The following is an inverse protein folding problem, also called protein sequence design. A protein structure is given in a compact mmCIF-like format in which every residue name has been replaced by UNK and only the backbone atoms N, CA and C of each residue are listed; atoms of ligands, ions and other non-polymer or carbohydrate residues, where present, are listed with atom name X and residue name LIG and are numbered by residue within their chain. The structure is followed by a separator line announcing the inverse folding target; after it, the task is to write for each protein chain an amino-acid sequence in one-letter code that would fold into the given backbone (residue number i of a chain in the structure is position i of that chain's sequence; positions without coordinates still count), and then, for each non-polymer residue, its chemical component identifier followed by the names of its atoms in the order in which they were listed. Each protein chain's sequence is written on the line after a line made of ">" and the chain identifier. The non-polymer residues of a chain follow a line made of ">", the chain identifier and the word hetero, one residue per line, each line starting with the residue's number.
data_IF_056517488415
#
_entry.id   IF_056517488415
#
_cell.length_a   1.000
_cell.length_b   1.000
_cell.length_c   1.000
_cell.angle_alpha   90.00
_cell.angle_beta   90.00
_cell.angle_gamma   90.00
#
_symmetry.space_group_name_H-M   'P 1'
#
loop_
_entity.id
_entity.type
_entity.pdbx_description
1 polymer ?
#
# COMPACT_ATOMS: atom_id res chain seq x y z
N UNK A 1 2.65 -27.72 -15.85
CA UNK A 1 2.93 -27.51 -17.85
C UNK A 1 3.22 -28.83 -17.97
N UNK A 2 4.00 -30.19 -17.70
CA UNK A 2 4.26 -31.04 -18.59
C UNK A 2 3.18 -31.84 -18.41
N UNK A 3 2.02 -31.85 -17.43
CA UNK A 3 0.75 -32.50 -17.22
C UNK A 3 -0.39 -31.64 -18.11
N UNK A 4 -0.16 -30.85 -18.72
CA UNK A 4 -0.86 -29.64 -19.60
C UNK A 4 -1.87 -29.00 -18.48
N UNK A 5 -1.83 -28.79 -17.16
CA UNK A 5 -2.98 -28.24 -16.41
C UNK A 5 -2.84 -26.80 -16.49
N UNK A 6 -1.83 -26.18 -17.19
CA UNK A 6 -1.33 -25.04 -17.35
C UNK A 6 -0.49 -24.61 -18.20
N UNK A 7 -0.63 -23.59 -19.18
CA UNK A 7 0.67 -23.67 -20.18
C UNK A 7 1.41 -22.45 -19.28
N UNK A 8 2.64 -22.45 -19.98
CA UNK A 8 3.98 -21.19 -19.33
C UNK A 8 3.33 -19.86 -19.28
N UNK A 9 2.90 -19.39 -20.08
CA UNK A 9 2.41 -18.02 -19.87
C UNK A 9 1.00 -17.64 -19.49
N UNK A 10 0.20 -18.41 -19.12
CA UNK A 10 -0.97 -18.15 -18.15
C UNK A 10 -0.06 -18.35 -16.69
N UNK A 11 0.82 -19.39 -16.53
CA UNK A 11 1.60 -19.53 -15.02
C UNK A 11 1.60 -17.93 -14.71
N UNK A 12 2.97 -17.44 -15.88
CA UNK A 12 3.64 -16.27 -15.13
C UNK A 12 2.73 -14.98 -15.24
N UNK A 13 2.04 -15.02 -16.13
CA UNK A 13 0.64 -14.09 -16.04
C UNK A 13 -0.40 -13.75 -14.51
N UNK A 14 -0.39 -15.11 -13.88
CA UNK A 14 -1.12 -15.08 -13.27
C UNK A 14 -0.16 -14.99 -11.91
N UNK A 15 1.62 -15.61 -12.19
CA UNK A 15 2.58 -15.13 -10.53
C UNK A 15 2.80 -13.08 -10.72
N UNK A 16 2.65 -12.56 -12.09
CA UNK A 16 2.58 -11.53 -12.29
C UNK A 16 1.39 -10.47 -11.62
N UNK A 17 0.24 -10.58 -12.51
CA UNK A 17 -0.86 -10.29 -12.26
C UNK A 17 -1.72 -10.44 -11.32
N UNK A 18 -2.26 -11.46 -11.09
CA UNK A 18 -2.36 -11.53 -9.57
C UNK A 18 -1.95 -11.75 -8.25
N UNK A 19 -0.62 -12.22 -8.07
CA UNK A 19 -0.21 -12.31 -6.88
C UNK A 19 1.16 -11.36 -6.60
N UNK A 20 1.28 -10.40 -7.81
CA UNK A 20 1.45 -9.25 -7.66
C UNK A 20 3.46 -9.12 -8.07
N UNK A 21 4.06 -10.35 -8.44
CA UNK A 21 5.31 -11.22 -8.20
C UNK A 21 6.41 -10.21 -9.22
N UNK A 22 7.28 -9.57 -9.05
CA UNK A 22 7.82 -8.99 -10.50
C UNK A 22 8.49 -9.73 -11.06
N UNK A 23 8.35 -10.70 -11.50
CA UNK A 23 8.89 -11.88 -12.23
C UNK A 23 7.74 -12.76 -12.16
N UNK A 24 7.24 -13.58 -13.80
CA UNK A 24 6.61 -14.94 -13.77
C UNK A 24 8.23 -16.31 -13.22
N UNK A 25 6.92 -17.26 -13.04
CA UNK A 25 7.96 -18.25 -12.67
C UNK A 25 9.02 -18.87 -13.70
N UNK A 26 8.78 -19.08 -14.68
CA UNK A 26 9.47 -19.58 -15.90
C UNK A 26 10.15 -18.50 -16.24
N UNK A 27 10.12 -17.08 -16.49
CA UNK A 27 10.73 -15.81 -16.84
C UNK A 27 12.24 -16.15 -15.62
N UNK A 28 11.56 -16.09 -14.32
CA UNK A 28 12.97 -15.84 -13.30
C UNK A 28 13.84 -17.33 -13.39
N UNK A 29 13.15 -18.32 -14.43
CA UNK A 29 14.27 -19.31 -14.52
C UNK A 29 15.33 -19.13 -16.25
N UNK A 30 14.61 -18.13 -17.01
CA UNK A 30 15.00 -17.75 -17.75
C UNK A 30 16.69 -16.63 -17.41
N UNK A 31 15.75 -16.13 -16.51
CA UNK A 31 16.81 -14.73 -15.94
C UNK A 31 18.24 -15.62 -15.10
N UNK A 32 17.66 -16.47 -14.49
CA UNK A 32 18.61 -16.83 -13.81
C UNK A 32 19.63 -17.81 -14.29
N UNK A 33 19.29 -18.88 -15.18
CA UNK A 33 19.71 -19.87 -16.28
C UNK A 33 19.37 -21.19 -15.87
N UNK A 34 18.53 -22.18 -16.67
CA UNK A 34 18.12 -22.90 -16.67
C UNK A 34 19.10 -24.22 -15.80
N UNK A 35 20.35 -24.19 -16.41
CA UNK A 35 21.31 -25.07 -16.06
C UNK A 35 22.08 -24.64 -14.52
N UNK A 36 21.84 -23.58 -13.93
CA UNK A 36 21.79 -23.10 -12.90
C UNK A 36 20.90 -23.64 -11.84
N UNK A 37 19.66 -23.26 -11.91
CA UNK A 37 18.59 -24.11 -11.91
C UNK A 37 18.56 -25.47 -11.69
N UNK A 38 18.53 -26.36 -12.07
CA UNK A 38 19.25 -27.86 -12.85
C UNK A 38 20.19 -28.03 -11.57
N UNK A 39 21.37 -27.41 -11.58
CA UNK A 39 22.56 -27.41 -10.85
C UNK A 39 22.28 -27.71 -9.28
N UNK A 40 21.35 -26.57 -8.76
CA UNK A 40 21.06 -26.02 -7.37
C UNK A 40 19.73 -27.48 -7.03
N UNK A 41 19.02 -27.83 -8.01
CA UNK A 41 18.31 -28.65 -7.47
C UNK A 41 18.97 -30.38 -7.17
N UNK A 42 20.10 -30.52 -8.17
CA UNK A 42 20.81 -31.75 -8.41
C UNK A 42 21.43 -32.29 -6.73
N UNK A 43 22.41 -30.40 -6.41
CA UNK A 43 23.59 -30.25 -5.46
C UNK A 43 22.25 -30.45 -3.97
N UNK A 44 20.62 -29.85 -4.07
CA UNK A 44 20.20 -30.34 -3.04
C UNK A 44 19.71 -31.78 -2.81
N UNK A 45 19.36 -32.19 -3.43
CA UNK A 45 19.16 -33.43 -4.02
C UNK A 45 19.87 -34.68 -3.31
N UNK A 46 21.30 -34.55 -3.77
CA UNK A 46 22.32 -34.99 -2.90
C UNK A 46 22.57 -35.17 -1.55
N UNK A 47 22.29 -33.65 -1.21
CA UNK A 47 21.97 -33.61 0.22
C UNK A 47 20.86 -33.43 1.40
N UNK A 48 19.98 -34.73 0.35
CA UNK A 48 18.96 -35.11 1.27
C UNK A 48 17.54 -34.40 1.29
N UNK A 49 17.77 -33.23 0.31
CA UNK A 49 16.34 -33.16 -0.04
C UNK A 49 16.07 -33.48 -1.24
N UNK A 50 14.47 -33.90 -0.63
CA UNK A 50 13.75 -34.20 -1.99
C UNK A 50 12.91 -33.73 -2.41
N UNK A 51 13.50 -32.83 -3.81
CA UNK A 51 13.31 -31.98 -4.93
C UNK A 51 13.36 -32.97 -6.15
N UNK A 52 12.38 -32.10 -6.51
CA UNK A 52 11.80 -32.85 -8.12
C UNK A 52 12.72 -32.72 -9.08
N UNK A 53 13.38 -32.99 -10.08
CA UNK A 53 13.39 -32.78 -11.18
C UNK A 53 12.06 -32.98 -12.03
N UNK A 54 12.05 -31.78 -13.32
CA UNK A 54 11.49 -31.78 -14.14
C UNK A 54 11.76 -31.92 -15.50
N UNK A 55 11.27 -32.91 -16.80
CA UNK A 55 12.20 -32.68 -17.84
C UNK A 55 11.82 -31.79 -18.85
N UNK A 56 10.99 -31.59 -18.74
CA UNK A 56 10.83 -29.70 -19.10
C UNK A 56 12.27 -28.93 -19.04
N UNK A 57 12.67 -29.10 -17.79
CA UNK A 57 13.95 -28.23 -17.20
C UNK A 57 15.50 -28.53 -18.06
N UNK A 58 15.27 -30.56 -17.88
CA UNK A 58 16.35 -31.06 -18.07
C UNK A 58 16.06 -31.00 -19.80
N UNK A 59 15.29 -31.40 -20.74
CA UNK A 59 14.90 -31.11 -22.11
C UNK A 59 15.78 -29.09 -22.73
N UNK A 60 15.07 -28.73 -21.92
CA UNK A 60 16.18 -27.44 -22.14
C UNK A 60 17.31 -27.14 -22.17
N UNK A 61 17.80 -28.04 -20.89
CA UNK A 61 19.25 -27.60 -20.50
C UNK A 61 20.11 -28.58 -21.74
N UNK A 62 19.70 -29.53 -21.94
CA UNK A 62 20.05 -30.41 -22.77
C UNK A 62 20.10 -29.65 -24.57
N UNK A 63 19.27 -29.16 -24.88
CA UNK A 63 19.09 -28.45 -25.86
C UNK A 63 19.95 -26.94 -25.63
N UNK A 64 20.61 -26.84 -25.26
CA UNK A 64 21.32 -25.49 -24.99
C UNK A 64 20.23 -24.18 -24.30
N UNK A 65 19.19 -24.43 -24.17
CA UNK A 65 18.50 -23.17 -24.44
C UNK A 65 18.38 -22.73 -22.79
N UNK A 66 19.58 -22.29 -22.19
CA UNK A 66 19.68 -21.82 -21.14
C UNK A 66 19.13 -20.55 -20.21
N UNK A 67 18.23 -19.74 -21.29
CA UNK A 67 17.31 -18.52 -20.86
C UNK A 67 17.65 -17.35 -21.35
N UNK A 68 18.40 -16.43 -20.74
CA UNK A 68 18.69 -15.24 -21.17
C UNK A 68 20.17 -15.21 -22.01
N UNK A 69 20.91 -16.08 -21.17
CA UNK A 69 22.56 -16.18 -21.47
C UNK A 69 22.49 -16.97 -23.07
N UNK A 70 21.43 -17.51 -23.38
CA UNK A 70 21.76 -18.54 -24.60
C UNK A 70 20.82 -17.70 -25.66
N UNK A 71 20.13 -16.68 -25.09
CA UNK A 71 18.97 -15.92 -26.08
C UNK A 71 18.19 -16.82 -26.48
N UNK A 72 17.85 -17.92 -26.15
CA UNK A 72 16.00 -18.83 -25.98
C UNK A 72 16.09 -19.54 -24.77
N UNK A 73 15.17 -19.70 -23.83
CA UNK A 73 14.72 -20.56 -22.60
C UNK A 73 13.18 -20.56 -22.81
N UNK A 74 12.17 -20.54 -21.88
CA UNK A 74 11.02 -20.81 -21.93
C UNK A 74 10.38 -19.52 -22.97
N UNK A 75 11.00 -18.44 -22.78
CA UNK A 75 11.15 -17.20 -23.94
C UNK A 75 11.84 -16.90 -24.90
N UNK A 76 12.34 -16.25 -25.94
CA UNK A 76 12.79 -15.62 -26.95
C UNK A 76 13.32 -14.15 -26.46
N UNK A 77 14.79 -14.09 -26.15
CA UNK A 77 15.46 -12.61 -26.18
C UNK A 77 16.28 -12.28 -27.45
N UNK A 78 16.33 -11.13 -27.74
CA UNK A 78 17.22 -10.26 -28.66
C UNK A 78 18.32 -10.70 -29.07
N UNK A 79 18.69 -10.96 -27.72
CA UNK A 79 20.44 -10.91 -27.64
C UNK A 79 20.39 -11.98 -26.66
N UNK A 80 21.63 -13.06 -26.99
CA UNK A 80 22.09 -13.37 -25.60
C UNK A 80 22.53 -12.78 -24.56
N UNK A 81 22.72 -12.92 -23.71
CA UNK A 81 22.71 -11.95 -22.46
C UNK A 81 22.45 -10.54 -22.23
N UNK A 82 21.01 -10.21 -22.77
CA UNK A 82 20.36 -9.08 -23.18
C UNK A 82 19.11 -9.65 -22.37
N UNK A 83 18.93 -9.04 -21.04
CA UNK A 83 17.74 -9.47 -20.29
C UNK A 83 16.40 -8.13 -20.96
N UNK A 84 15.52 -9.00 -21.88
CA UNK A 84 14.43 -7.80 -21.99
C UNK A 84 12.85 -8.50 -21.52
N UNK A 85 12.38 -7.62 -20.83
CA UNK A 85 11.58 -8.45 -19.87
C UNK A 85 10.18 -9.02 -20.74
N UNK A 86 9.50 -10.26 -20.94
CA UNK A 86 8.75 -10.86 -21.74
C UNK A 86 7.32 -10.17 -21.82
N UNK A 87 6.80 -9.42 -22.48
CA UNK A 87 5.65 -9.00 -22.48
C UNK A 87 4.39 -9.99 -22.29
N UNK A 88 3.60 -10.34 -20.82
CA UNK A 88 2.77 -10.92 -20.24
C UNK A 88 1.39 -10.68 -20.53
N UNK A 89 0.37 -11.58 -20.96
CA UNK A 89 -0.96 -11.28 -21.58
C UNK A 89 -1.50 -11.09 -19.93
N UNK A 90 -2.41 -9.98 -20.15
CA UNK A 90 -3.01 -9.77 -18.53
C UNK A 90 -4.34 -10.41 -18.70
N UNK A 91 -5.03 -10.71 -19.78
CA UNK A 91 -5.95 -11.72 -20.34
C UNK A 91 -6.02 -13.15 -19.86
N UNK A 92 -4.74 -13.29 -19.49
CA UNK A 92 -4.45 -15.01 -19.07
C UNK A 92 -4.14 -14.96 -17.94
N UNK A 93 -4.12 -13.97 -16.82
CA UNK A 93 -3.91 -13.76 -15.61
C UNK A 93 -5.43 -14.13 -14.94
N UNK A 94 -5.09 -15.42 -13.69
CA UNK A 94 -5.87 -15.81 -12.72
C UNK A 94 -6.47 -17.39 -13.88
N UNK A 95 -6.01 -17.35 -15.05
CA UNK A 95 -6.50 -18.70 -15.43
C UNK A 95 -5.77 -20.29 -14.58
N UNK A 96 -4.43 -20.00 -13.94
CA UNK A 96 -4.10 -20.86 -13.15
C UNK A 96 -4.21 -20.83 -11.54
N UNK A 97 -4.80 -21.19 -10.82
CA UNK A 97 -5.16 -21.09 -9.29
C UNK A 97 -3.96 -20.84 -8.76
N UNK A 98 -3.95 -19.52 -8.32
CA UNK A 98 -2.87 -18.92 -7.36
C UNK A 98 -2.53 -20.10 -6.09
N UNK A 99 -3.92 -20.45 -5.41
CA UNK A 99 -3.10 -21.26 -4.73
C UNK A 99 -2.51 -22.98 -4.62
N UNK A 100 -2.66 -22.80 -6.19
CA UNK A 100 -1.81 -24.10 -6.56
C UNK A 100 -0.05 -23.93 -7.29
N UNK A 101 0.22 -22.55 -7.30
CA UNK A 101 1.32 -21.90 -7.44
C UNK A 101 2.29 -21.68 -6.01
N UNK A 102 1.26 -21.25 -4.95
CA UNK A 102 1.43 -20.66 -3.56
C UNK A 102 1.65 -22.29 -2.70
N UNK A 103 0.77 -22.89 -3.23
CA UNK A 103 0.78 -23.96 -2.14
C UNK A 103 2.47 -24.70 -1.60
N UNK A 104 3.39 -25.20 -2.30
CA UNK A 104 4.34 -25.55 -1.73
C UNK A 104 5.30 -24.74 -1.24
N UNK A 105 5.37 -23.25 -1.52
CA UNK A 105 6.24 -22.38 -0.71
C UNK A 105 5.71 -21.94 0.35
N UNK A 106 4.39 -21.82 0.85
CA UNK A 106 3.38 -22.00 1.71
C UNK A 106 3.58 -22.90 3.16
N UNK A 107 3.47 -24.16 2.37
CA UNK A 107 4.06 -25.31 3.06
C UNK A 107 5.31 -25.69 3.86
N UNK A 108 6.54 -25.04 2.99
CA UNK A 108 7.46 -24.85 3.54
C UNK A 108 7.54 -23.74 4.07
N UNK A 109 7.66 -22.70 4.49
CA UNK A 109 7.07 -21.41 5.34
C UNK A 109 6.19 -22.03 6.77
N UNK A 110 5.10 -22.74 6.66
CA UNK A 110 4.64 -23.35 7.49
C UNK A 110 5.84 -24.56 8.44
N UNK A 111 6.32 -25.37 7.65
CA UNK A 111 7.27 -25.76 8.50
C UNK A 111 8.31 -24.92 8.95
N UNK A 112 8.99 -24.07 8.81
CA UNK A 112 10.18 -23.26 9.04
C UNK A 112 9.48 -22.61 10.66
N UNK A 113 8.16 -22.22 10.58
CA UNK A 113 7.43 -21.46 11.63
C UNK A 113 7.21 -23.08 12.50
N UNK A 114 6.90 -23.70 12.12
CA UNK A 114 6.38 -24.67 13.26
C UNK A 114 7.59 -25.50 14.13
N UNK A 115 9.07 -25.41 13.25
CA UNK A 115 10.16 -26.18 13.39
C UNK A 115 10.75 -24.66 14.23
N UNK A 116 10.23 -23.99 14.52
CA UNK A 116 10.96 -22.99 15.32
C UNK A 116 12.17 -22.24 14.76
N UNK A 117 12.53 -22.46 13.14
CA UNK A 117 13.58 -22.21 12.55
C UNK A 117 13.37 -21.11 12.28
N UNK A 118 12.36 -20.12 12.05
CA UNK A 118 12.69 -18.76 11.61
C UNK A 118 11.41 -18.75 12.30
N UNK A 119 11.09 -17.10 13.03
CA UNK A 119 9.85 -16.30 13.58
C UNK A 119 8.84 -16.07 11.86
N UNK A 120 7.47 -15.83 11.82
CA UNK A 120 6.97 -15.33 11.37
C UNK A 120 7.29 -14.08 10.28
N UNK A 121 7.62 -13.31 10.89
CA UNK A 121 8.09 -11.93 10.63
C UNK A 121 9.53 -12.15 9.89
N UNK A 122 10.13 -13.07 10.15
CA UNK A 122 11.43 -13.45 9.52
C UNK A 122 11.36 -13.77 8.28
N UNK A 123 10.47 -15.26 8.23
CA UNK A 123 10.22 -15.46 6.93
C UNK A 123 9.56 -14.33 5.99
N UNK A 124 8.57 -13.69 6.35
CA UNK A 124 7.31 -12.85 5.31
C UNK A 124 9.11 -11.22 5.61
N UNK A 125 9.76 -11.25 5.99
CA UNK A 125 10.82 -9.86 5.63
C UNK A 125 11.65 -10.45 4.77
N UNK A 126 12.14 -11.28 4.46
CA UNK A 126 13.23 -12.93 3.42
C UNK A 126 12.45 -12.70 2.41
N UNK A 127 11.00 -13.54 2.64
CA UNK A 127 10.07 -13.28 1.07
C UNK A 127 10.16 -11.37 0.46
N UNK A 128 10.12 -10.98 1.28
CA UNK A 128 9.65 -9.28 0.79
C UNK A 128 10.90 -8.65 0.18
N UNK A 129 11.81 -9.08 0.90
CA UNK A 129 13.19 -8.69 0.50
C UNK A 129 13.81 -9.09 -0.19
N UNK A 130 13.98 -10.46 -0.32
CA UNK A 130 14.74 -11.30 -0.63
C UNK A 130 14.15 -12.03 -2.28
N UNK A 131 12.80 -12.03 -2.01
CA UNK A 131 12.27 -12.15 -3.73
C UNK A 131 11.72 -10.82 -4.22
N UNK A 132 11.79 -9.99 -3.91
CA UNK A 132 10.81 -8.34 -4.13
C UNK A 132 9.28 -8.87 -4.04
N UNK A 133 8.76 -9.64 -3.43
CA UNK A 133 7.56 -9.75 -3.44
C UNK A 133 6.88 -8.74 -2.70
N UNK A 134 5.46 -8.10 -3.29
CA UNK A 134 4.66 -7.03 -2.43
C UNK A 134 4.46 -7.56 -1.52
N UNK A 135 3.54 -8.62 -1.12
CA UNK A 135 3.26 -9.13 0.47
C UNK A 135 4.09 -10.59 0.80
N UNK A 136 4.19 -10.79 2.13
CA UNK A 136 4.68 -11.81 2.18
C UNK A 136 3.43 -12.89 2.06
N UNK A 137 4.67 -14.27 2.21
CA UNK A 137 4.01 -15.62 2.15
C UNK A 137 2.99 -16.26 2.97
N UNK A 138 2.48 -15.91 4.28
CA UNK A 138 1.84 -15.96 5.41
C UNK A 138 0.08 -14.89 5.06
N UNK A 139 0.72 -13.80 4.59
CA UNK A 139 -0.65 -12.90 4.20
C UNK A 139 -0.64 -13.47 2.49
N UNK A 140 -0.19 -13.83 1.54
CA UNK A 140 -0.56 -14.11 0.83
C UNK A 140 -1.38 -15.66 0.89
N UNK A 141 -0.82 -16.25 1.92
CA UNK A 141 -2.00 -17.60 2.14
C UNK A 141 -3.44 -16.67 2.86
N UNK A 142 -3.00 -15.94 3.42
CA UNK A 142 -4.44 -15.40 3.91
C UNK A 142 -5.43 -14.96 2.94
N UNK A 143 -4.89 -14.72 2.36
CA UNK A 143 -5.64 -13.89 1.14
C UNK A 143 -6.34 -14.94 0.53
N UNK A 144 -5.88 -16.06 -0.23
CA UNK A 144 -6.10 -17.13 -0.94
C UNK A 144 -7.23 -18.16 -0.18
N UNK A 145 -6.43 -18.03 0.76
CA UNK A 145 -7.28 -19.38 2.01
C UNK A 145 -6.72 -20.15 2.44
N UNK A 146 -5.83 -20.68 3.24
CA UNK A 146 -5.58 -21.72 3.84
C UNK A 146 -5.81 -23.43 3.78
N UNK A 147 -7.22 -23.15 3.37
CA UNK A 147 -8.30 -24.46 3.08
C UNK A 147 -7.77 -24.89 1.69
N UNK A 148 -7.70 -23.59 0.58
CA UNK A 148 -7.73 -23.53 -0.61
C UNK A 148 -6.11 -24.34 -1.01
N UNK A 149 -5.34 -23.81 -0.22
CA UNK A 149 -3.76 -24.12 -0.18
C UNK A 149 -3.30 -25.92 0.27
N UNK A 150 -4.22 -26.20 1.41
CA UNK A 150 -3.98 -27.42 1.81
C UNK A 150 -4.79 -28.31 0.82
N UNK A 151 -6.06 -27.95 0.17
CA UNK A 151 -6.69 -28.73 -0.69
C UNK A 151 -5.55 -29.52 -2.22
N UNK A 152 -4.69 -27.93 -2.26
CA UNK A 152 -3.85 -27.91 -3.44
C UNK A 152 -2.88 -29.14 -3.34
N UNK A 153 -2.35 -29.17 -2.03
CA UNK A 153 -1.17 -30.18 -1.68
C UNK A 153 -1.84 -31.21 -1.58
N UNK A 154 -2.69 -31.56 -1.14
CA UNK A 154 -3.27 -33.04 -1.15
C UNK A 154 -3.69 -33.50 -2.46
N UNK A 155 -4.05 -32.55 -3.26
CA UNK A 155 -4.27 -32.65 -4.80
C UNK A 155 -2.97 -33.15 -5.41
N UNK A 156 -1.59 -32.23 -5.14
CA UNK A 156 -0.75 -32.53 -5.69
C UNK A 156 -0.18 -34.04 -5.14
N UNK A 157 0.00 -34.07 -3.87
CA UNK A 157 0.47 -36.10 -3.16
C UNK A 157 -0.62 -36.37 -3.94
N UNK A 158 -1.82 -36.64 -4.11
CA UNK A 158 -2.55 -37.38 -4.86
C UNK A 158 -2.38 -37.60 -6.13
N UNK A 159 -1.50 -36.46 -6.90
CA UNK A 159 -1.60 -36.60 -8.54
C UNK A 159 -0.14 -37.26 -8.90
N UNK A 160 0.96 -37.35 -7.68
CA UNK A 160 2.27 -37.30 -8.02
C UNK A 160 2.98 -38.65 -7.12
N UNK A 161 2.27 -38.69 -6.30
CA UNK A 161 2.81 -39.69 -5.02
C UNK A 161 3.96 -39.29 -4.32
N UNK A 162 4.14 -38.07 -3.90
CA UNK A 162 5.19 -37.40 -3.49
C UNK A 162 5.11 -37.30 -2.06
N UNK A 163 5.41 -37.92 -0.72
CA UNK A 163 5.70 -37.77 0.62
C UNK A 163 5.89 -36.34 1.19
N UNK A 164 6.90 -35.88 0.36
CA UNK A 164 7.20 -34.23 0.72
C UNK A 164 6.69 -32.76 0.43
N UNK A 165 5.19 -33.13 -0.20
CA UNK A 165 4.16 -32.34 0.21
C UNK A 165 2.94 -32.91 0.63
N UNK A 166 2.72 -33.33 1.33
CA UNK A 166 1.89 -33.71 2.21
C UNK A 166 1.80 -32.33 3.09
N UNK A 167 0.54 -31.83 3.33
CA UNK A 167 0.57 -30.51 4.10
C UNK A 167 0.66 -30.47 5.38
N UNK A 168 1.53 -29.40 5.59
CA UNK A 168 1.95 -29.14 7.35
C UNK A 168 0.79 -29.51 8.30
N UNK A 169 1.04 -30.65 9.13
CA UNK A 169 0.18 -30.47 10.27
C UNK A 169 -0.36 -28.92 10.94
N UNK A 170 0.54 -27.85 10.79
CA UNK A 170 0.16 -26.82 11.34
C UNK A 170 -1.22 -26.34 10.41
N UNK A 171 -1.08 -26.60 8.53
CA UNK A 171 -2.07 -25.95 8.05
C UNK A 171 -3.36 -26.69 7.95
N UNK A 172 -3.02 -27.92 8.57
CA UNK A 172 -4.21 -28.97 8.87
C UNK A 172 -4.85 -28.86 9.90
N UNK A 173 -4.14 -28.08 10.97
CA UNK A 173 -5.25 -27.49 12.16
C UNK A 173 -5.64 -26.38 11.75
N UNK A 174 -5.48 -25.14 11.46
CA UNK A 174 -5.87 -23.87 11.06
C UNK A 174 -6.88 -24.25 10.42
N UNK A 175 -7.40 -25.25 9.43
CA UNK A 175 -8.21 -25.85 8.82
C UNK A 175 -9.03 -26.34 9.72
N UNK A 176 -8.61 -27.12 10.29
CA UNK A 176 -9.98 -28.24 11.61
C UNK A 176 -10.38 -26.53 12.60
N UNK A 177 -9.92 -26.17 12.50
CA UNK A 177 -10.07 -24.66 13.45
C UNK A 177 -10.49 -23.33 13.12
N UNK A 178 -10.84 -23.83 11.47
CA UNK A 178 -11.38 -22.42 10.51
C UNK A 178 -10.77 -20.88 10.54
N UNK A 179 -9.35 -21.45 10.99
CA UNK A 179 -8.66 -20.40 10.41
C UNK A 179 -8.42 -20.42 8.83
N UNK A 180 -9.15 -19.65 8.16
CA UNK A 180 -8.83 -20.31 6.94
C UNK A 180 -8.16 -18.82 6.12
N UNK A 181 -7.84 -17.96 6.89
CA UNK A 181 -7.06 -16.40 6.52
C UNK A 181 -8.49 -15.45 6.42
N UNK A 182 -8.32 -14.74 5.40
CA UNK A 182 -9.11 -13.44 5.36
C UNK A 182 -11.00 -13.63 5.34
N UNK A 183 -10.90 -14.19 4.96
CA UNK A 183 -12.53 -14.60 4.81
C UNK A 183 -13.13 -15.36 5.87
N UNK A 184 -12.16 -15.74 6.69
CA UNK A 184 -12.90 -16.31 8.24
C UNK A 184 -12.68 -15.49 9.28
N UNK A 185 -11.59 -13.94 9.17
CA UNK A 185 -11.21 -13.67 10.20
C UNK A 185 -10.02 -13.54 10.89
N UNK A 186 -9.71 -14.67 10.16
CA UNK A 186 -8.21 -15.37 11.25
C UNK A 186 -7.59 -16.30 10.26
N UNK A 187 -6.25 -16.13 10.42
CA UNK A 187 -5.38 -17.12 9.35
C UNK A 187 -4.15 -17.15 10.28
N UNK A 188 -3.57 -16.76 9.64
CA UNK A 188 -1.56 -16.59 9.92
C UNK A 188 -1.75 -15.29 11.14
N UNK A 189 -2.56 -14.54 10.36
CA UNK A 189 -3.05 -12.99 10.96
C UNK A 189 -5.10 -13.46 11.49
N UNK A 190 -4.64 -12.08 12.37
CA UNK A 190 -6.29 -11.73 12.54
C UNK A 190 -6.78 -10.32 11.65
N UNK A 191 -7.91 -10.97 11.25
CA UNK A 191 -8.71 -10.04 10.36
C UNK A 191 -10.02 -8.93 11.20
N UNK A 192 -9.82 -8.52 11.80
CA UNK A 192 -11.15 -7.51 12.32
C UNK A 192 -11.79 -7.46 11.37
N UNK A 193 -13.25 -7.70 11.32
CA UNK A 193 -13.74 -7.26 10.17
C UNK A 193 -13.94 -5.53 10.22
N UNK A 194 -13.81 -5.02 9.23
CA UNK A 194 -13.85 -3.75 8.88
C UNK A 194 -15.33 -2.90 9.54
N UNK A 195 -15.03 -2.31 10.27
CA UNK A 195 -16.59 -1.37 11.08
C UNK A 195 -16.97 -0.53 9.69
N UNK A 196 -18.15 -0.35 9.78
CA UNK A 196 -18.06 0.35 8.15
C UNK A 196 -19.48 0.97 8.61
N UNK A 197 -19.15 2.84 8.44
CA UNK A 197 -20.35 3.52 9.09
C UNK A 197 -20.83 4.50 7.80
N UNK A 198 -21.79 4.33 6.96
CA UNK A 198 -22.50 5.01 6.01
C UNK A 198 -22.95 6.33 6.65
N UNK A 199 -22.48 7.00 5.90
CA UNK A 199 -23.06 8.76 5.67
C UNK A 199 -23.31 9.07 5.01
N UNK A 200 -24.10 10.20 4.44
CA UNK A 200 -24.65 10.90 3.31
C UNK A 200 -23.52 10.69 2.43
N UNK A 201 -22.40 11.42 2.64
CA UNK A 201 -21.41 12.22 1.35
C UNK A 201 -19.64 11.16 1.49
N UNK A 202 -19.69 10.39 3.18
CA UNK A 202 -19.12 9.96 3.54
C UNK A 202 -19.08 8.46 4.08
N UNK A 203 -18.20 7.72 3.73
CA UNK A 203 -17.66 6.55 4.22
C UNK A 203 -16.72 6.05 5.48
N UNK A 204 -16.58 5.97 6.61
CA UNK A 204 -15.93 5.41 7.60
C UNK A 204 -16.10 4.07 8.07
N UNK A 205 -14.22 3.43 7.27
CA UNK A 205 -14.32 2.29 7.53
C UNK A 205 -12.81 1.81 8.38
N UNK A 206 -13.25 1.34 9.50
CA UNK A 206 -11.92 1.19 10.94
C UNK A 206 -11.60 -0.03 10.28
N UNK A 207 -10.29 -0.36 9.65
CA UNK A 207 -9.82 -1.59 9.78
C UNK A 207 -8.44 -1.33 10.76
N UNK A 208 -8.28 -1.41 11.88
CA UNK A 208 -7.12 -1.38 13.15
C UNK A 208 -6.03 -1.68 13.10
N UNK A 209 -5.13 -0.73 12.83
CA UNK A 209 -5.24 0.77 13.32
C UNK A 209 -5.55 1.54 12.55
N UNK A 210 -5.95 1.55 11.35
CA UNK A 210 -6.23 2.11 10.42
C UNK A 210 -7.51 2.81 10.50
N UNK A 211 -8.28 4.00 10.15
CA UNK A 211 -9.31 4.42 9.93
C UNK A 211 -9.50 4.86 7.99
N UNK A 212 -9.67 4.45 7.23
CA UNK A 212 -10.20 5.30 6.10
C UNK A 212 -11.61 6.18 6.25
N UNK A 213 -11.35 7.52 5.75
CA UNK A 213 -12.73 8.05 5.22
C UNK A 213 -12.51 8.40 3.49
N UNK A 214 -13.87 7.78 2.83
CA UNK A 214 -14.08 7.71 1.96
C UNK A 214 -14.78 8.86 1.48
N UNK A 215 -14.67 9.42 0.44
CA UNK A 215 -15.38 10.87 -0.06
C UNK A 215 -16.50 9.54 -0.96
N UNK A 216 -17.48 9.86 -0.87
CA UNK A 216 -18.97 9.31 -1.28
C UNK A 216 -19.94 10.06 -1.97
N UNK A 217 -19.32 10.82 -2.92
CA UNK A 217 -20.31 11.26 -3.89
C UNK A 217 -19.48 11.14 -5.30
N UNK A 218 -19.35 9.48 -5.84
CA UNK A 218 -18.71 9.38 -7.32
C UNK A 218 -19.55 9.48 -8.37
N UNK A 219 -20.75 9.99 -8.49
CA UNK A 219 -21.40 10.61 -9.43
C UNK A 219 -21.49 12.27 -9.62
N UNK A 220 -20.72 12.95 -8.73
CA UNK A 220 -19.94 14.09 -8.98
C UNK A 220 -18.60 14.07 -8.34
N UNK A 221 -18.03 13.56 -8.75
CA UNK A 221 -16.87 12.98 -8.89
C UNK A 221 -15.99 13.50 -7.30
N UNK A 222 -16.74 12.98 -6.68
CA UNK A 222 -16.54 13.45 -4.81
C UNK A 222 -16.58 15.46 -5.02
N UNK A 223 -17.34 16.14 -5.45
CA UNK A 223 -16.50 17.45 -4.97
C UNK A 223 -17.57 17.66 -3.62
N UNK A 224 -17.17 18.76 -3.01
CA UNK A 224 -17.08 18.65 -1.95
C UNK A 224 -17.90 19.60 -1.61
N UNK A 225 -19.51 19.71 -1.32
CA UNK A 225 -20.39 20.07 -0.89
C UNK A 225 -20.72 20.49 0.76
N UNK A 226 -21.14 21.21 1.31
CA UNK A 226 -21.28 21.62 2.89
C UNK A 226 -21.82 20.70 3.93
N UNK A 227 -23.04 19.68 2.58
CA UNK A 227 -22.76 18.55 3.89
C UNK A 227 -21.66 17.41 4.09
N UNK A 228 -21.05 17.42 2.95
CA UNK A 228 -19.40 16.96 3.08
C UNK A 228 -18.58 17.17 3.95
N UNK A 229 -18.34 18.76 3.89
CA UNK A 229 -17.64 19.40 4.79
C UNK A 229 -17.34 19.26 6.46
N UNK A 230 -19.42 19.43 6.71
CA UNK A 230 -20.05 19.02 8.16
C UNK A 230 -19.26 17.53 8.39
N UNK A 231 -19.61 16.65 7.65
CA UNK A 231 -18.98 15.13 7.68
C UNK A 231 -17.69 14.78 7.79
N UNK A 232 -17.12 15.27 7.13
CA UNK A 232 -15.53 15.34 7.52
C UNK A 232 -15.11 15.72 8.71
N UNK A 233 -15.67 16.99 8.89
CA UNK A 233 -15.16 17.68 10.55
C UNK A 233 -15.62 16.80 11.57
N UNK A 234 -17.08 16.31 11.50
CA UNK A 234 -17.59 15.60 12.35
C UNK A 234 -16.99 13.94 12.39
N UNK A 235 -16.43 13.52 11.69
CA UNK A 235 -15.62 11.88 11.05
C UNK A 235 -13.96 12.29 11.97
N UNK A 236 -13.77 13.28 11.77
CA UNK A 236 -12.55 13.59 12.48
C UNK A 236 -12.75 13.66 14.25
N UNK A 237 -13.37 14.70 14.79
CA UNK A 237 -13.77 14.52 16.12
C UNK A 237 -14.30 13.03 16.84
N UNK A 238 -15.13 12.43 16.17
CA UNK A 238 -14.97 10.70 16.47
C UNK A 238 -14.07 9.90 16.50
N UNK A 239 -13.26 9.98 15.49
CA UNK A 239 -11.76 9.72 15.09
C UNK A 239 -10.74 9.70 16.23
N UNK A 240 -10.61 10.84 16.17
CA UNK A 240 -9.47 11.93 17.53
C UNK A 240 -9.85 10.98 18.93
N UNK A 241 -11.37 11.07 19.23
CA UNK A 241 -11.45 10.12 20.47
C UNK A 241 -11.52 8.49 20.54
N UNK A 242 -11.10 7.62 19.16
CA UNK A 242 -10.87 6.15 19.14
C UNK A 242 -9.56 5.67 19.45
N UNK A 243 -9.39 5.24 20.91
CA UNK A 243 -8.01 4.90 20.70
C UNK A 243 -8.01 3.66 19.75
N UNK A 244 -8.24 2.58 18.96
CA UNK A 244 -7.85 1.71 18.20
C UNK A 244 -7.65 2.47 16.74
N UNK A 245 -7.73 3.47 16.75
CA UNK A 245 -7.38 4.31 15.38
C UNK A 245 -6.07 5.48 15.94
N UNK A 246 -5.05 5.07 15.10
CA UNK A 246 -3.78 5.50 14.94
C UNK A 246 -3.41 6.44 14.32
N UNK A 247 -4.01 6.07 12.67
CA UNK A 247 -3.90 6.73 11.73
C UNK A 247 -5.05 6.65 10.44
N UNK A 248 -5.29 7.74 10.19
CA UNK A 248 -6.36 8.00 9.04
C UNK A 248 -5.96 8.13 7.56
N UNK A 249 -6.60 7.61 6.79
CA UNK A 249 -6.58 7.56 5.24
C UNK A 249 -7.41 8.32 4.49
N UNK A 250 -7.73 9.54 3.85
CA UNK A 250 -8.43 10.13 3.06
C UNK A 250 -8.40 9.54 1.65
N UNK A 251 -9.64 9.18 1.05
CA UNK A 251 -9.63 8.54 -0.22
C UNK A 251 -10.54 8.80 -1.19
N UNK A 252 -10.93 9.08 -2.29
CA UNK A 252 -12.53 8.73 -2.79
C UNK A 252 -12.84 7.41 -3.63
N UNK A 253 -14.33 7.68 -4.04
CA UNK A 253 -14.71 6.76 -4.21
C UNK A 253 -15.13 6.71 -5.56
N UNK A 254 -14.92 5.81 -6.46
CA UNK A 254 -15.01 5.69 -7.83
C UNK A 254 -13.91 6.55 -8.71
N UNK A 255 -14.33 7.47 -9.56
CA UNK A 255 -12.95 7.50 -10.23
C UNK A 255 -12.11 8.64 -10.75
N UNK A 256 -12.42 9.23 -8.58
CA UNK A 256 -11.82 10.49 -8.64
C UNK A 256 -11.65 10.63 -7.26
N UNK A 257 -10.73 11.21 -6.60
CA UNK A 257 -10.21 11.50 -5.15
C UNK A 257 -11.05 12.51 -4.78
N UNK A 258 -11.03 13.53 -5.45
CA UNK A 258 -11.90 14.92 -5.17
C UNK A 258 -11.54 16.18 -6.43
N UNK A 259 -12.92 16.32 -7.52
CA UNK A 259 -13.46 16.95 -8.57
C UNK A 259 -13.17 18.91 -8.17
N UNK A 260 -12.88 18.98 -6.60
CA UNK A 260 -12.98 20.21 -5.78
C UNK A 260 -14.43 20.57 -5.40
N UNK A 261 -14.80 21.99 -5.01
CA UNK A 261 -15.88 22.46 -5.03
C UNK A 261 -16.91 22.15 -5.60
N UNK A 262 -18.31 21.73 -5.19
CA UNK A 262 -19.55 21.90 -5.68
C UNK A 262 -20.05 22.96 -6.37
N UNK A 263 -19.69 23.16 -7.80
CA UNK A 263 -19.86 24.57 -8.59
C UNK A 263 -21.60 24.74 -8.29
N UNK A 264 -22.27 23.84 -7.96
CA UNK A 264 -23.83 24.46 -7.89
C UNK A 264 -24.10 25.22 -6.29
N UNK A 265 -23.31 24.64 -5.35
CA UNK A 265 -23.06 25.87 -4.21
C UNK A 265 -22.67 27.23 -4.18
N UNK A 266 -21.93 27.27 -5.04
CA UNK A 266 -20.57 28.17 -5.63
C UNK A 266 -21.26 29.40 -5.90
N UNK A 267 -22.38 28.71 -6.99
CA UNK A 267 -23.24 29.65 -7.77
C UNK A 267 -24.21 30.51 -6.92
N UNK A 268 -24.73 29.93 -5.48
CA UNK A 268 -25.69 31.04 -4.88
C UNK A 268 -24.62 31.52 -4.00
N UNK A 269 -23.65 31.78 -3.83
CA UNK A 269 -22.49 32.72 -2.86
C UNK A 269 -22.62 33.92 -3.24
N UNK A 270 -22.80 34.82 -2.28
CA UNK A 270 -22.70 36.35 -2.22
C UNK A 270 -21.55 36.59 -1.67
N UNK A 271 -20.96 37.58 -2.23
CA UNK A 271 -19.22 38.45 -1.63
C UNK A 271 -18.48 37.85 -0.37
N UNK A 272 -19.88 38.03 0.35
CA UNK A 272 -19.79 38.14 2.07
C UNK A 272 -20.29 36.39 2.70
N UNK A 273 -20.93 35.26 1.66
CA UNK A 273 -21.06 34.46 2.25
C UNK A 273 -19.85 33.53 1.42
N UNK A 274 -19.39 33.93 0.20
CA UNK A 274 -18.29 33.63 -0.26
C UNK A 274 -17.07 33.48 0.75
N UNK A 275 -16.73 34.74 1.21
CA UNK A 275 -15.33 34.83 2.15
C UNK A 275 -15.96 34.13 3.57
N UNK A 276 -16.94 34.44 4.34
CA UNK A 276 -17.21 34.72 5.49
C UNK A 276 -17.67 32.70 5.78
N UNK A 277 -18.63 32.19 4.88
CA UNK A 277 -19.47 31.01 5.26
C UNK A 277 -18.15 30.05 4.21
N UNK A 278 -17.91 29.94 3.01
CA UNK A 278 -17.34 29.25 2.40
C UNK A 278 -16.21 29.21 2.61
N UNK A 279 -15.09 30.13 1.89
CA UNK A 279 -13.38 30.41 2.37
C UNK A 279 -13.36 30.10 3.42
N UNK A 280 -13.82 30.86 4.39
CA UNK A 280 -13.46 30.27 6.16
C UNK A 280 -13.41 28.98 6.52
N UNK A 281 -14.94 28.47 6.22
CA UNK A 281 -15.12 27.44 6.74
C UNK A 281 -14.58 25.99 6.18
N UNK A 282 -13.87 26.36 4.81
CA UNK A 282 -13.28 25.62 4.15
C UNK A 282 -11.66 25.40 4.79
N UNK A 283 -10.80 26.93 5.16
CA UNK A 283 -9.85 26.78 6.14
C UNK A 283 -9.98 26.35 7.47
N UNK A 284 -10.89 26.17 7.98
CA UNK A 284 -10.93 26.00 9.62
C UNK A 284 -10.79 24.23 9.36
N UNK A 285 -11.74 23.73 8.56
CA UNK A 285 -11.61 22.15 8.30
C UNK A 285 -10.17 21.71 7.40
N UNK A 286 -9.45 22.79 6.99
CA UNK A 286 -7.85 22.22 6.65
C UNK A 286 -6.75 22.02 7.72
N UNK A 287 -7.26 23.38 8.59
CA UNK A 287 -6.24 23.46 10.05
C UNK A 287 -7.00 22.52 10.77
N UNK A 288 -7.89 22.17 11.26
CA UNK A 288 -8.76 21.14 11.94
C UNK A 288 -7.80 19.49 11.40
N UNK A 289 -7.53 19.72 9.66
CA UNK A 289 -6.38 17.91 9.28
C UNK A 289 -5.21 18.28 9.51
N UNK A 290 -4.54 19.51 9.58
CA UNK A 290 -3.74 19.72 9.24
C UNK A 290 -2.85 20.46 10.41
N UNK A 291 -3.17 20.03 12.17
CA UNK A 291 -3.05 20.35 13.26
C UNK A 291 -3.99 18.93 14.20
N UNK A 292 -4.24 17.90 13.09
CA UNK A 292 -4.92 17.04 13.98
C UNK A 292 -3.97 16.32 14.59
N UNK A 293 -4.08 15.50 15.83
CA UNK A 293 -3.21 14.48 16.63
C UNK A 293 -2.75 13.18 16.10
N UNK A 294 -3.33 12.89 15.21
CA UNK A 294 -2.89 11.41 14.47
C UNK A 294 -2.56 11.66 13.10
N UNK A 295 -1.63 11.15 12.28
CA UNK A 295 -1.30 11.50 11.23
C UNK A 295 -2.60 10.86 10.18
N UNK A 296 -2.55 11.74 8.92
CA UNK A 296 -3.07 11.37 7.74
C UNK A 296 -2.94 11.81 6.77
N UNK A 297 -2.77 10.64 5.92
CA UNK A 297 -2.31 10.28 4.45
C UNK A 297 -3.67 10.25 3.25
N UNK A 298 -3.63 10.95 2.27
CA UNK A 298 -4.37 11.67 1.38
C UNK A 298 -3.73 10.61 0.56
N UNK A 299 -4.99 9.32 0.02
CA UNK A 299 -4.79 8.53 -1.10
C UNK A 299 -5.35 8.71 -2.45
N UNK A 300 -4.59 9.73 -3.55
CA UNK A 300 -5.19 10.21 -4.34
C UNK A 300 -5.17 9.22 -6.10
N UNK A 301 -6.51 9.30 -6.07
CA UNK A 301 -6.63 8.51 -7.47
C UNK A 301 -7.72 9.54 -8.83
N UNK A 302 -7.30 9.17 -10.01
CA UNK A 302 -7.78 9.78 -10.88
C UNK A 302 -7.83 11.82 -10.91
N UNK A 303 -8.73 12.34 -10.21
CA UNK A 303 -8.66 13.73 -10.28
C UNK A 303 -8.41 14.32 -9.12
N UNK A 304 -7.32 15.12 -8.75
CA UNK A 304 -7.43 15.77 -7.29
C UNK A 304 -7.59 17.19 -7.60
N UNK A 305 -8.45 18.27 -7.64
CA UNK A 305 -8.70 19.43 -8.40
C UNK A 305 -9.07 20.30 -7.47
N UNK A 306 -8.63 21.67 -7.15
CA UNK A 306 -8.93 22.84 -7.22
C UNK A 306 -9.30 22.27 -4.90
N UNK A 307 -10.47 22.53 -4.55
CA UNK A 307 -11.10 22.38 -3.05
C UNK A 307 -10.51 20.93 -2.82
N UNK A 308 -10.15 19.96 -3.87
CA UNK A 308 -10.02 18.66 -3.74
C UNK A 308 -8.55 18.62 -3.27
N UNK A 309 -7.37 19.30 -4.26
CA UNK A 309 -6.16 19.56 -3.88
C UNK A 309 -5.53 19.78 -2.66
N UNK A 310 -7.03 21.29 -2.18
CA UNK A 310 -6.85 21.87 -1.12
C UNK A 310 -6.80 20.83 0.33
N UNK A 311 -8.06 20.21 0.04
CA UNK A 311 -7.92 19.15 1.02
C UNK A 311 -6.89 17.57 1.25
N UNK A 312 -6.27 17.38 0.14
CA UNK A 312 -5.04 16.72 -0.05
C UNK A 312 -3.78 17.33 0.75
N UNK A 313 -3.44 18.71 0.09
CA UNK A 313 -2.40 19.30 0.62
C UNK A 313 -2.23 19.56 2.17
N UNK A 314 -3.53 19.49 2.98
CA UNK A 314 -3.78 19.37 4.03
C UNK A 314 -3.09 18.23 5.11
N UNK A 315 -3.45 17.05 4.53
CA UNK A 315 -2.68 16.14 5.53
C UNK A 315 -1.60 15.69 5.26
N UNK A 316 -0.55 14.84 5.97
CA UNK A 316 0.62 15.07 6.17
C UNK A 316 1.12 14.13 5.13
N UNK A 317 1.00 13.00 4.39
CA UNK A 317 1.42 12.71 3.35
C UNK A 317 0.13 12.43 2.29
N UNK A 318 0.97 12.46 1.21
CA UNK A 318 0.55 12.36 -0.29
C UNK A 318 0.57 11.07 -1.04
N UNK A 319 0.13 10.43 -1.25
CA UNK A 319 0.27 9.19 -2.44
C UNK A 319 -0.74 9.02 -3.77
N UNK A 320 -0.08 9.38 -4.70
CA UNK A 320 -0.86 9.16 -5.68
C UNK A 320 -0.75 8.07 -6.47
N UNK A 321 -1.89 7.47 -7.63
CA UNK A 321 -1.31 6.58 -8.72
C UNK A 321 -1.21 7.36 -10.04
N UNK A 322 -0.97 6.90 -10.43
CA UNK A 322 0.38 7.18 -12.11
C UNK A 322 -1.48 7.98 -12.80
N UNK A 323 -1.77 7.11 -12.97
CA UNK A 323 -3.36 7.93 -13.92
C UNK A 323 -4.20 9.21 -13.16
N UNK A 324 -3.55 9.80 -11.55
CA UNK A 324 -4.12 10.89 -11.26
C UNK A 324 -3.39 12.20 -11.80
N UNK A 325 -4.71 13.11 -11.78
CA UNK A 325 -4.52 13.87 -12.45
C UNK A 325 -4.71 15.49 -11.04
N UNK A 326 -3.48 16.12 -11.17
CA UNK A 326 -3.15 17.32 -9.89
C UNK A 326 -3.90 19.02 -10.50
N UNK A 327 -4.39 19.77 -9.85
CA UNK A 327 -4.42 21.37 -10.27
C UNK A 327 -5.03 21.66 -9.51
N UNK A 328 -4.95 23.37 -9.80
CA UNK A 328 -5.77 24.51 -9.60
C UNK A 328 -6.72 25.44 -10.52
N UNK A 329 -7.84 24.59 -10.73
CA UNK A 329 -8.43 25.38 -12.11
C UNK A 329 -9.40 26.29 -11.67
N UNK A 330 -9.28 26.56 -10.47
CA UNK A 330 -10.22 27.75 -9.98
C UNK A 330 -10.17 28.85 -10.98
N UNK A 331 -9.14 29.80 -11.82
CA UNK A 331 -8.70 30.86 -12.62
C UNK A 331 -9.83 30.82 -13.45
N UNK A 332 -10.17 29.66 -14.26
CA UNK A 332 -10.71 29.31 -15.45
C UNK A 332 -12.57 29.64 -14.94
N UNK A 333 -12.71 30.25 -13.91
CA UNK A 333 -13.98 30.22 -13.15
C UNK A 333 -14.46 31.68 -12.61
N UNK A 334 -12.67 32.31 -13.29
CA UNK A 334 -12.97 34.19 -12.23
C UNK A 334 -12.79 34.28 -10.96
N UNK A 335 -11.62 32.73 -10.45
CA UNK A 335 -11.88 33.30 -9.06
C UNK A 335 -10.19 32.31 -8.40
N UNK A 336 -9.77 32.61 -7.49
CA UNK A 336 -8.64 32.12 -6.56
C UNK A 336 -9.20 30.85 -5.86
N UNK A 337 -7.96 29.83 -5.40
CA UNK A 337 -8.23 29.17 -4.62
C UNK A 337 -8.66 29.82 -3.15
N UNK A 338 -10.05 29.24 -2.61
CA UNK A 338 -10.25 29.65 -1.04
C UNK A 338 -10.11 29.06 0.14
N UNK A 339 -9.73 27.62 -0.08
CA UNK A 339 -9.42 27.17 1.67
C UNK A 339 -7.89 26.69 1.63
N UNK A 340 -7.28 27.43 1.22
CA UNK A 340 -5.71 27.50 1.70
C UNK A 340 -4.35 27.30 0.43
N UNK A 341 -4.61 26.77 -1.07
CA UNK A 341 -3.68 26.31 -1.73
C UNK A 341 -2.72 27.60 -2.14
N UNK A 342 -2.89 28.59 -2.11
CA UNK A 342 -2.31 29.87 -2.65
C UNK A 342 -1.37 29.80 -1.50
N UNK A 343 -1.14 29.20 -0.45
CA UNK A 343 -0.37 29.58 0.96
C UNK A 343 -0.03 27.76 1.01
N UNK A 344 -0.49 26.84 1.17
CA UNK A 344 0.26 25.78 1.22
C UNK A 344 1.06 24.61 0.15
N UNK A 345 0.36 25.26 -0.79
CA UNK A 345 1.13 24.75 -2.29
C UNK A 345 2.35 25.75 -2.21
N UNK A 346 2.34 26.87 -2.28
CA UNK A 346 3.68 27.48 -2.32
C UNK A 346 4.44 27.24 -1.32
N UNK A 347 4.32 26.61 -0.25
CA UNK A 347 5.35 26.17 1.02
C UNK A 347 5.77 25.25 0.46
N UNK A 348 4.96 24.11 -0.49
CA UNK A 348 5.71 22.70 -0.61
C UNK A 348 6.33 22.59 -2.09
N UNK A 349 6.29 23.53 -3.18
CA UNK A 349 6.46 23.29 -4.26
C UNK A 349 7.25 24.82 -4.49
N UNK A 350 7.48 25.57 -3.44
CA UNK A 350 7.61 27.19 -3.95
C UNK A 350 6.80 27.73 -4.68
N UNK A 351 6.83 29.19 -4.80
CA UNK A 351 5.85 30.18 -4.94
C UNK A 351 6.23 30.35 -6.65
N UNK A 352 7.39 30.23 -7.28
CA UNK A 352 6.95 29.86 -8.59
C UNK A 352 6.62 28.99 -9.74
N UNK A 353 6.41 27.47 -9.05
CA UNK A 353 5.68 26.45 -9.62
C UNK A 353 4.27 26.47 -8.47
N UNK A 354 3.96 27.07 -7.32
CA UNK A 354 2.36 27.34 -7.06
C UNK A 354 1.74 28.42 -7.94
N UNK A 355 2.48 29.37 -8.19
CA UNK A 355 1.55 30.16 -9.33
C UNK A 355 1.33 30.01 -10.33
N UNK A 356 2.36 28.93 -10.99
CA UNK A 356 2.08 28.31 -12.74
C UNK A 356 1.12 27.28 -12.48
N UNK A 357 0.87 26.66 -11.51
CA UNK A 357 -0.52 26.40 -11.58
C UNK A 357 -1.70 26.66 -11.17
N UNK A 358 -1.73 28.10 -10.34
CA UNK A 358 -3.38 28.50 -9.74
C UNK A 358 -3.65 29.75 -11.37
N UNK A 359 -2.29 30.19 -11.81
CA UNK A 359 -2.49 31.12 -12.50
C UNK A 359 -3.15 30.49 -13.97
N UNK A 360 -2.90 29.53 -14.32
CA UNK A 360 -2.69 29.13 -15.53
C UNK A 360 -4.02 27.81 -15.24
N UNK A 361 -3.97 27.53 -14.51
CA UNK A 361 -5.53 26.57 -13.95
C UNK A 361 -4.56 24.84 -14.74
N UNK A 362 -3.98 24.85 -15.24
CA UNK A 362 -3.02 23.67 -15.92
C UNK A 362 -3.10 22.63 -14.74
N UNK A 363 -3.75 21.48 -15.62
CA UNK A 363 -3.60 20.36 -14.45
C UNK A 363 -2.21 19.29 -14.93
N UNK A 364 -1.43 18.73 -13.73
CA UNK A 364 -0.47 18.39 -13.89
C UNK A 364 -0.39 16.73 -13.75
N UNK A 365 -0.13 15.64 -14.19
CA UNK A 365 0.06 14.38 -13.94
C UNK A 365 0.87 13.98 -12.60
N UNK A 366 0.38 13.11 -11.93
CA UNK A 366 1.35 12.73 -10.68
C UNK A 366 2.52 12.41 -10.69
N UNK A 367 3.10 11.70 -11.88
CA UNK A 367 4.40 11.71 -11.79
C UNK A 367 5.61 13.42 -11.93
N UNK A 368 4.67 14.77 -12.34
CA UNK A 368 5.15 15.91 -12.49
C UNK A 368 4.89 16.32 -10.51
N UNK A 369 3.97 16.02 -10.25
CA UNK A 369 3.09 16.56 -9.11
C UNK A 369 4.56 15.80 -8.03
N UNK A 370 5.15 14.67 -8.42
CA UNK A 370 5.77 13.96 -7.76
C UNK A 370 7.49 14.71 -7.76
N UNK A 371 7.41 14.44 -9.00
CA UNK A 371 9.39 15.86 -9.29
C UNK A 371 9.45 17.13 -8.70
N UNK A 372 8.17 17.76 -8.55
CA UNK A 372 8.22 18.94 -7.67
C UNK A 372 7.51 18.61 -6.43
N UNK A 373 7.80 17.69 -5.60
CA UNK A 373 7.19 17.24 -3.84
C UNK A 373 6.02 17.82 -3.67
N UNK A 374 5.70 17.74 -4.62
CA UNK A 374 4.19 18.05 -3.78
C UNK A 374 3.40 16.96 -3.64
N UNK A 375 3.33 15.36 -4.34
CA UNK A 375 2.98 14.14 -3.30
C UNK A 375 4.34 13.18 -3.28
N UNK A 376 4.69 12.29 -2.09
CA UNK A 376 5.34 11.90 -1.27
C UNK A 376 5.59 10.57 -2.48
N UNK A 377 4.62 9.89 -3.11
CA UNK A 377 4.81 8.45 -3.74
C UNK A 377 4.37 8.75 -5.21
N UNK A 378 4.62 8.31 -6.05
CA UNK A 378 3.56 7.51 -7.30
C UNK A 378 3.58 6.13 -7.45
N UNK A 379 2.49 5.65 -7.30
CA UNK A 379 2.12 3.92 -7.83
C UNK A 379 1.33 3.87 -8.72
N UNK A 380 1.38 2.74 -9.31
CA UNK A 380 -0.03 2.40 -10.04
C UNK A 380 -1.16 1.84 -9.48
N UNK A 381 -2.23 2.41 -10.45
CA UNK A 381 -3.36 2.65 -9.80
C UNK A 381 -3.75 1.10 -8.45
N UNK A 382 -4.08 0.18 -8.82
CA UNK A 382 -4.10 -1.22 -8.47
C UNK A 382 -3.23 -1.13 -6.69
N UNK A 383 -2.31 -0.66 -6.83
CA UNK A 383 -1.37 -0.28 -5.76
C UNK A 383 -1.55 0.50 -4.60
N UNK A 384 -2.47 1.65 -4.81
CA UNK A 384 -2.82 2.74 -4.17
C UNK A 384 -3.37 2.40 -2.74
N UNK A 385 -4.25 1.90 -2.55
CA UNK A 385 -4.55 1.42 -1.04
C UNK A 385 -3.69 0.18 -0.38
N UNK A 386 -2.97 -0.48 -0.75
CA UNK A 386 -2.10 -1.57 -0.50
C UNK A 386 -0.92 -0.39 0.22
N UNK A 387 -0.79 0.40 -0.86
CA UNK A 387 0.55 1.86 -0.28
C UNK A 387 0.49 2.56 0.58
N UNK A 388 -0.87 3.00 0.47
CA UNK A 388 -1.26 3.66 1.70
C UNK A 388 -1.66 2.86 3.14
N UNK A 389 -1.99 2.15 2.80
CA UNK A 389 -1.99 0.87 4.30
C UNK A 389 -0.50 0.39 4.74
N UNK A 390 0.16 0.13 3.87
CA UNK A 390 1.53 -0.04 4.27
C UNK A 390 2.49 1.13 5.22
N UNK A 391 2.13 2.68 4.59
CA UNK A 391 2.53 3.67 5.07
C UNK A 391 1.88 4.27 6.47
N UNK A 392 0.56 3.44 6.26
CA UNK A 392 -0.48 3.91 8.16
C UNK A 392 0.28 3.15 8.69
N UNK A 393 0.48 1.38 8.62
CA UNK A 393 0.81 0.60 9.39
C UNK A 393 2.33 0.81 9.65
N UNK A 394 3.61 1.54 8.91
CA UNK A 394 4.36 1.94 9.43
C UNK A 394 4.31 2.90 10.37
N UNK A 395 3.66 3.82 10.23
CA UNK A 395 2.81 5.18 11.09
C UNK A 395 2.54 4.67 12.65
N UNK A 396 1.94 3.61 12.32
CA UNK A 396 0.63 3.16 13.48
C UNK A 396 1.97 2.55 14.16
N UNK A 397 2.88 1.55 13.99
CA UNK A 397 3.91 1.11 14.92
C UNK A 397 4.93 2.17 15.67
N UNK A 398 4.75 3.51 15.54
CA UNK A 398 5.25 4.93 16.19
C UNK A 398 4.74 5.38 17.39
N UNK A 399 5.35 5.51 18.47
CA UNK A 399 5.04 6.60 19.40
C UNK A 399 3.84 7.42 19.20
N UNK A 400 2.78 7.33 19.70
CA UNK A 400 1.44 8.32 19.22
C UNK A 400 2.05 10.05 19.26
N UNK A 401 2.37 10.11 20.76
CA UNK A 401 2.69 11.39 21.26
C UNK A 401 4.17 11.73 20.53
N UNK A 402 4.74 10.81 20.30
CA UNK A 402 6.06 11.70 19.08
C UNK A 402 5.62 11.74 17.92
N UNK A 403 4.85 11.23 17.31
CA UNK A 403 4.12 11.66 15.75
C UNK A 403 3.46 12.90 16.21
N UNK A 404 2.71 13.19 16.82
CA UNK A 404 2.19 14.67 17.18
C UNK A 404 3.26 15.42 17.23
N UNK A 405 4.21 15.05 18.39
CA UNK A 405 5.10 16.54 18.34
C UNK A 405 5.79 16.81 17.18
N UNK A 406 6.22 15.62 16.04
CA UNK A 406 7.03 16.27 14.97
C UNK A 406 6.40 16.74 14.31
N UNK A 407 5.23 16.12 13.80
CA UNK A 407 4.04 16.88 13.16
C UNK A 407 3.90 18.23 13.18
N UNK A 408 3.59 18.58 14.60
CA UNK A 408 3.46 19.75 15.55
C UNK A 408 4.49 20.96 14.87
N UNK A 409 5.91 20.47 15.40
CA UNK A 409 6.94 21.39 15.90
C UNK A 409 7.51 21.34 13.96
N UNK A 410 6.87 20.46 13.04
CA UNK A 410 7.25 21.19 11.42
C UNK A 410 6.45 21.86 11.09
N UNK A 411 4.97 21.92 11.50
CA UNK A 411 3.70 22.89 10.92
C UNK A 411 3.76 24.23 11.56
N UNK A 412 4.44 23.73 12.49
CA UNK A 412 4.25 25.44 13.59
C UNK A 412 5.46 26.44 13.68
N UNK A 413 6.57 25.41 13.07
CA UNK A 413 8.18 25.76 13.00
C UNK A 413 7.79 26.89 11.63
N UNK A 414 7.62 26.73 10.21
CA UNK A 414 7.34 26.71 8.80
C UNK A 414 6.27 27.68 9.52
N UNK A 415 5.51 28.20 10.16
CA UNK A 415 4.36 29.39 10.02
C UNK A 415 5.18 30.45 11.03
N UNK A 416 6.36 30.11 12.26
CA UNK A 416 6.96 30.98 12.79
C UNK A 416 8.31 31.51 12.62
N UNK A 417 8.91 31.26 11.82
CA UNK A 417 10.32 31.49 11.79
C UNK A 417 11.65 30.28 12.33
N UNK A 418 12.46 30.41 12.11
CA UNK A 418 13.52 29.65 12.28
C UNK A 418 14.03 29.42 14.24
N UNK A 419 14.02 30.40 14.64
CA UNK A 419 13.93 30.92 16.29
C UNK A 419 13.17 30.36 16.77
N UNK A 420 11.92 30.53 16.59
CA UNK A 420 10.69 30.42 17.66
C UNK A 420 10.21 28.78 17.60
N UNK A 421 10.49 28.22 15.99
CA UNK A 421 10.84 26.96 15.73
C UNK A 421 11.74 25.85 16.37
N UNK A 422 12.18 26.24 16.38
CA UNK A 422 13.64 25.74 17.12
C UNK A 422 13.24 25.52 18.87
N UNK A 423 13.27 26.58 19.38
CA UNK A 423 12.25 26.53 20.96
C UNK A 423 10.99 25.84 20.93
N UNK A 424 10.46 25.75 20.19
CA UNK A 424 9.06 24.91 19.82
C UNK A 424 9.45 23.22 20.00
N UNK A 425 10.39 23.39 18.94
CA UNK A 425 11.08 21.77 18.89
C UNK A 425 12.07 21.30 20.41
N UNK A 426 12.72 22.18 20.75
CA UNK A 426 13.30 21.86 22.06
C UNK A 426 12.14 21.34 23.37
N UNK A 427 11.12 22.32 23.22
CA UNK A 427 10.43 21.94 24.41
C UNK A 427 9.14 20.49 24.27
N UNK A 428 9.20 20.22 23.13
CA UNK A 428 8.30 19.48 23.10
C UNK A 428 9.17 18.25 22.63
N UNK A 429 10.62 17.83 22.33
CA UNK A 429 11.45 17.51 22.76
C UNK A 429 11.86 16.33 24.21
N UNK A 430 11.96 17.68 24.97
CA UNK A 430 12.00 17.68 26.35
C UNK A 430 10.50 17.17 26.97
N UNK A 431 9.45 17.57 26.66
CA UNK A 431 8.19 16.58 27.32
C UNK A 431 8.17 15.92 26.80
N UNK A 432 8.79 15.16 25.75
CA UNK A 432 8.51 13.87 25.12
C UNK A 432 9.22 13.00 25.89
N UNK A 433 10.00 13.03 26.77
CA UNK A 433 10.99 12.80 28.08
C UNK A 433 10.02 12.33 29.05
N UNK A 434 9.16 12.95 29.55
CA UNK A 434 8.58 12.41 30.07
C UNK A 434 7.22 11.35 30.30
N UNK A 435 7.56 10.47 28.66
CA UNK A 435 6.55 9.60 28.64
C UNK A 435 7.51 8.04 28.74
N UNK A 436 6.32 7.00 29.06
CA UNK A 436 6.87 5.77 28.77
C UNK A 436 7.52 5.27 27.94
N UNK A 437 6.55 5.75 26.50
CA UNK A 437 7.14 5.59 25.17
C UNK A 437 8.72 6.04 24.50
N UNK A 438 9.18 7.02 25.53
CA UNK A 438 10.54 7.43 25.47
C UNK A 438 11.68 6.49 26.31
N UNK A 439 10.81 6.03 27.70
CA UNK A 439 11.96 4.91 28.23
C UNK A 439 11.86 3.41 27.51
N UNK A 440 10.72 3.01 26.97
CA UNK A 440 10.47 1.75 26.45
C UNK A 440 11.13 1.75 24.49
N UNK A 441 11.00 2.93 24.30
CA UNK A 441 12.12 3.01 22.69
C UNK A 441 13.81 2.74 23.45
N UNK A 442 13.99 3.57 24.47
CA UNK A 442 15.30 3.25 24.60
C UNK A 442 16.03 2.10 24.98
N UNK A 443 15.17 1.51 25.84
CA UNK A 443 15.57 0.12 26.90
C UNK A 443 15.26 -1.24 25.05
N UNK A 444 14.12 -0.46 24.37
CA UNK A 444 13.96 -1.52 23.51
C UNK A 444 15.57 -1.56 22.40
N UNK A 445 15.92 -0.11 22.42
CA UNK A 445 16.80 -0.31 21.02
C UNK A 445 18.62 -0.65 21.46
N UNK A 446 18.46 -0.31 23.25
CA UNK A 446 19.81 -1.20 24.21
C UNK A 446 19.77 -2.60 24.07
N UNK A 447 18.31 -3.53 24.12
CA UNK A 447 18.13 -4.68 24.10
C UNK A 447 18.20 -5.43 23.03
N UNK A 448 18.27 -4.52 21.94
CA UNK A 448 18.35 -4.95 20.23
C UNK A 448 16.41 -5.91 19.69
N UNK A 449 15.60 -5.23 20.61
CA UNK A 449 14.35 -5.99 20.54
C UNK A 449 13.45 -4.65 20.01
N UNK A 450 12.02 -5.44 19.32
CA UNK A 450 11.01 -4.28 18.55
C UNK A 450 10.44 -3.38 19.96
N UNK A 451 10.23 -1.94 20.13
CA UNK A 451 9.75 -1.78 21.04
C UNK A 451 7.88 -2.13 21.20
N UNK A 452 7.77 -1.43 22.00
CA UNK A 452 5.98 -1.82 22.15
C UNK A 452 5.63 -0.52 23.16
N UNK A 453 5.25 0.49 21.79
CA UNK A 453 4.32 1.82 22.49
C UNK A 453 3.02 1.69 23.16
N UNK A 454 2.98 2.62 23.70
CA UNK A 454 1.55 2.60 24.60
C UNK A 454 0.84 3.83 24.51
N UNK A 455 1.36 5.14 23.59
CA UNK A 455 0.73 6.48 23.57
C UNK A 455 0.94 7.45 24.83
N UNK A 456 1.32 7.18 25.74
CA UNK A 456 1.75 7.67 27.12
C UNK A 456 2.54 7.80 27.81
#
# INVERSE_FOLDING_TARGET
>A
VEKGIAGIEETDATAYYTLGFPMGIFELHDYTGMDVSLSVIKALSERGFKLITYKLLEDKVRSGKLGVKSGEGFYKYPEPGKFVKPAHRRELAGKVDPALLLSLAVNEAAYMLREGIASKEDIETAVKLGLGWPKGIFELADEIGIDRITEQLLRIKTETGLEHVEPNPLLIEMVKRGKLGKKSGEGFYRYTPAEEITWETIIIRKEKPIAWIILNRPERLNAINWKMMEELSRALDKLEEDPDVKVIVIKGSGRAFCAGADVRELSELTPITAAFKRSRKGQELRLKIQFYTKPIIAAIHGYALGGGLELALSTDFRIASEDAMLGQPEINLGFIPGAGATQRLARIVGPARAKELIMTGDLIPAVEAYKMGLVNKVVKPEALDEEARSLAMKLAEKPPLALMAAKLAVDIGLESGLWPGLAIESQLFGILFSTEDVIEGIKAFLEKRRPKFKGR
#
